data_IF_578711588684
#
_entry.id   IF_578711588684
#
_cell.length_a   1.000
_cell.length_b   1.000
_cell.length_c   1.000
_cell.angle_alpha   90.00
_cell.angle_beta   90.00
_cell.angle_gamma   90.00
#
_symmetry.space_group_name_H-M   'P 1'
#
loop_
_entity.id
_entity.type
_entity.pdbx_description
1 polymer ?
#
# COMPACT_ATOMS: atom_id res chain seq x y z
N UNK A 1 23.40 -4.19 -5.56
CA UNK A 1 22.20 -3.78 -5.93
C UNK A 1 21.95 -2.31 -6.60
N UNK A 2 21.45 -1.94 -7.49
CA UNK A 2 21.20 -0.33 -7.79
C UNK A 2 19.22 -0.39 -7.77
N UNK A 3 18.79 -0.05 -7.22
CA UNK A 3 17.26 0.36 -6.83
C UNK A 3 16.96 0.85 -8.29
N UNK A 4 17.56 2.00 -8.89
CA UNK A 4 17.30 2.87 -10.36
C UNK A 4 17.87 2.07 -11.10
N UNK A 5 18.34 0.81 -10.89
CA UNK A 5 18.54 -0.14 -12.10
C UNK A 5 18.23 -0.94 -12.91
N UNK A 6 18.00 -0.84 -13.91
CA UNK A 6 16.88 -2.19 -15.18
C UNK A 6 16.90 -3.74 -14.19
N UNK A 7 16.17 -4.27 -13.67
CA UNK A 7 16.18 -5.38 -13.65
C UNK A 7 16.34 -5.96 -12.27
N UNK A 8 15.83 -4.48 -10.73
CA UNK A 8 16.16 -4.38 -9.75
C UNK A 8 15.40 -5.20 -9.43
N UNK A 9 14.25 -5.49 -9.82
CA UNK A 9 13.32 -6.11 -9.16
C UNK A 9 13.52 -7.77 -9.28
N UNK A 10 13.96 -8.20 -10.13
CA UNK A 10 13.93 -9.68 -10.72
C UNK A 10 15.34 -10.36 -9.45
N UNK A 11 16.40 -9.14 -9.36
CA UNK A 11 17.32 -9.29 -8.45
C UNK A 11 17.61 -9.54 -7.39
N UNK A 12 16.31 -8.39 -6.62
CA UNK A 12 15.74 -8.60 -5.24
C UNK A 12 15.10 -9.86 -4.74
N UNK A 13 14.03 -10.20 -6.11
CA UNK A 13 13.35 -11.38 -5.63
C UNK A 13 14.06 -12.82 -5.52
N UNK A 14 15.23 -13.04 -6.62
CA UNK A 14 16.07 -13.80 -6.41
C UNK A 14 17.36 -13.87 -4.97
N UNK A 15 17.66 -12.70 -4.30
CA UNK A 15 17.92 -12.51 -2.90
C UNK A 15 16.61 -12.96 -1.82
N UNK A 16 15.34 -12.80 -2.10
CA UNK A 16 14.97 -12.81 -1.20
C UNK A 16 14.16 -14.29 -1.15
N UNK A 17 14.90 -15.34 -1.41
CA UNK A 17 14.02 -16.37 -2.62
C UNK A 17 13.56 -17.13 -0.80
N UNK A 18 15.07 -17.32 -0.18
CA UNK A 18 14.39 -18.32 0.99
C UNK A 18 13.77 -17.52 1.82
N UNK A 19 13.64 -16.08 2.00
CA UNK A 19 12.70 -15.57 2.94
C UNK A 19 11.01 -15.56 1.92
N UNK A 20 11.02 -15.39 1.37
CA UNK A 20 9.69 -15.72 0.15
C UNK A 20 9.39 -17.04 0.41
N UNK A 21 10.10 -18.49 0.65
CA UNK A 21 9.81 -19.58 1.03
C UNK A 21 9.52 -19.96 2.50
N UNK A 22 10.61 -19.48 3.08
CA UNK A 22 9.68 -19.19 4.89
C UNK A 22 8.42 -18.45 4.73
N UNK A 23 8.26 -17.26 4.57
CA UNK A 23 6.70 -16.64 4.35
C UNK A 23 5.21 -17.67 3.84
N UNK A 24 5.79 -18.52 2.53
CA UNK A 24 5.06 -19.36 1.79
C UNK A 24 4.77 -20.40 2.73
N UNK A 25 5.71 -21.33 3.62
CA UNK A 25 5.45 -22.17 4.74
C UNK A 25 4.92 -21.43 6.28
N UNK A 26 4.88 -20.53 6.60
CA UNK A 26 4.40 -20.34 7.65
C UNK A 26 3.20 -19.44 7.70
N UNK A 27 2.25 -19.79 7.38
CA UNK A 27 0.79 -19.13 6.96
C UNK A 27 0.21 -19.67 8.31
N UNK A 28 -0.36 -18.45 8.66
CA UNK A 28 -1.14 -18.53 10.13
C UNK A 28 -2.91 -19.16 9.67
N UNK A 29 -3.76 -19.26 10.48
CA UNK A 29 -5.01 -19.53 10.48
C UNK A 29 -5.38 -19.01 9.76
N UNK A 30 -5.20 -17.26 9.81
CA UNK A 30 -5.90 -16.20 9.33
C UNK A 30 -5.06 -15.57 8.38
N UNK A 31 -5.80 -15.25 6.77
CA UNK A 31 -4.05 -13.76 6.04
C UNK A 31 -4.25 -12.61 6.23
N UNK A 32 -4.91 -11.67 6.91
CA UNK A 32 -4.81 -10.40 7.51
C UNK A 32 -3.99 -10.64 8.68
N UNK A 33 -4.24 -11.83 9.94
CA UNK A 33 -2.93 -11.74 10.76
C UNK A 33 -1.61 -11.81 10.44
N UNK A 34 -1.50 -12.75 9.12
CA UNK A 34 -0.23 -13.12 8.59
C UNK A 34 0.48 -11.82 7.80
N UNK A 35 -0.51 -11.17 7.16
CA UNK A 35 -0.03 -9.98 6.48
C UNK A 35 0.23 -9.25 7.70
N UNK A 36 -0.32 -9.03 8.65
CA UNK A 36 0.34 -7.98 9.90
C UNK A 36 1.17 -8.39 10.42
N UNK A 37 1.83 -9.60 10.39
CA UNK A 37 2.72 -10.30 10.74
C UNK A 37 3.70 -9.83 10.01
N UNK A 38 3.84 -9.39 9.05
CA UNK A 38 4.85 -9.53 7.61
C UNK A 38 5.07 -7.91 7.84
N UNK A 39 4.22 -7.34 7.74
CA UNK A 39 4.22 -5.69 7.01
C UNK A 39 4.07 -4.61 8.31
N UNK A 40 3.90 -5.28 9.69
CA UNK A 40 3.73 -4.29 10.53
C UNK A 40 5.61 -3.97 11.03
N UNK A 41 6.54 -5.71 11.53
CA UNK A 41 7.53 -4.60 11.93
C UNK A 41 8.94 -3.83 10.34
N UNK A 42 7.92 -4.23 9.59
CA UNK A 42 8.60 -3.14 8.22
C UNK A 42 8.76 -1.84 8.33
N UNK A 43 7.74 -1.37 9.34
CA UNK A 43 7.20 0.07 9.28
C UNK A 43 6.45 0.86 8.16
N UNK A 44 6.19 -0.08 7.03
CA UNK A 44 5.14 0.53 6.14
C UNK A 44 4.01 0.93 6.72
N UNK A 45 3.15 0.59 7.71
CA UNK A 45 1.79 0.75 8.15
C UNK A 45 1.56 2.08 8.70
N UNK A 46 2.88 2.86 9.04
CA UNK A 46 3.31 3.79 9.51
C UNK A 46 3.84 5.13 8.50
N UNK A 47 4.39 4.60 7.66
CA UNK A 47 4.89 5.26 6.51
C UNK A 47 6.45 5.27 6.75
N UNK A 48 6.84 4.36 6.85
CA UNK A 48 8.32 4.08 7.46
C UNK A 48 9.20 3.04 7.09
N UNK A 49 10.26 2.95 6.30
CA UNK A 49 11.09 2.22 6.12
C UNK A 49 11.72 1.47 7.38
N UNK A 50 11.15 0.87 7.85
CA UNK A 50 11.61 -0.27 9.84
C UNK A 50 12.03 -0.79 9.33
N UNK A 51 13.33 -1.39 9.96
CA UNK A 51 13.10 -2.90 10.24
C UNK A 51 14.64 -3.33 9.55
N UNK A 52 15.03 -4.88 9.57
CA UNK A 52 16.47 -4.82 8.71
C UNK A 52 15.82 -5.67 7.54
N UNK A 53 15.66 -4.87 6.42
CA UNK A 53 15.79 -5.12 5.13
C UNK A 53 17.30 -5.46 5.02
N UNK A 54 18.11 -6.48 5.03
CA UNK A 54 19.64 -6.42 5.16
C UNK A 54 19.55 -6.63 4.14
N UNK A 55 20.10 -5.58 3.32
CA UNK A 55 20.49 -6.06 1.45
C UNK A 55 21.58 -5.03 1.96
N UNK A 56 22.74 -5.77 1.02
CA UNK A 56 24.01 -5.65 0.69
C UNK A 56 24.34 -3.56 0.39
N UNK A 57 24.48 -2.85 0.71
CA UNK A 57 24.72 -1.42 0.80
C UNK A 57 23.77 -0.81 0.10
N UNK A 58 22.69 -1.24 1.30
CA UNK A 58 21.18 -0.56 1.70
C UNK A 58 21.53 1.05 2.17
N UNK A 59 22.49 0.91 3.13
CA UNK A 59 22.93 2.31 3.75
C UNK A 59 23.09 3.63 2.48
N UNK A 60 23.31 2.81 1.56
CA UNK A 60 23.73 3.83 0.54
C UNK A 60 22.21 4.66 -0.28
N UNK A 61 21.52 4.01 0.23
CA UNK A 61 20.13 4.18 -0.89
C UNK A 61 19.41 5.03 -0.13
N UNK A 62 18.31 5.94 -1.09
CA UNK A 62 17.84 7.10 -0.71
C UNK A 62 16.49 6.14 0.11
N UNK A 63 15.73 6.98 0.94
CA UNK A 63 14.22 6.38 1.14
C UNK A 63 13.37 6.27 0.73
N UNK A 64 13.21 6.89 -0.62
CA UNK A 64 12.34 6.83 -2.07
C UNK A 64 12.47 5.32 -2.35
N UNK A 65 14.36 4.71 -2.89
CA UNK A 65 14.62 3.42 -3.26
C UNK A 65 14.50 2.84 -1.87
N UNK A 66 15.01 2.90 -0.87
CA UNK A 66 14.11 2.08 0.49
C UNK A 66 12.56 1.29 0.18
N UNK A 67 11.77 2.70 0.29
CA UNK A 67 10.14 2.23 0.13
C UNK A 67 9.74 1.46 -0.95
N UNK A 68 10.57 1.98 -2.43
CA UNK A 68 10.26 1.29 -3.07
C UNK A 68 10.19 -0.40 -3.53
N UNK A 69 11.72 -0.43 -2.49
CA UNK A 69 11.93 -2.14 -2.23
C UNK A 69 10.75 -2.90 -1.55
N UNK A 70 10.65 -2.21 -0.20
CA UNK A 70 9.75 -1.91 0.63
C UNK A 70 8.20 -2.76 0.01
N UNK A 71 7.72 -1.70 -0.64
CA UNK A 71 6.29 -2.11 -1.42
C UNK A 71 6.18 -2.90 -2.29
N UNK A 72 7.29 -3.69 -3.05
CA UNK A 72 7.59 -4.60 -4.06
C UNK A 72 7.44 -5.82 -3.40
N UNK A 73 8.29 -6.04 -1.86
CA UNK A 73 8.45 -6.83 -1.22
C UNK A 73 6.88 -7.37 -0.57
N UNK A 74 6.28 -6.08 -0.04
CA UNK A 74 5.22 -6.10 0.58
C UNK A 74 3.93 -6.71 -0.07
N UNK A 75 3.48 -6.13 -1.81
CA UNK A 75 2.92 -6.99 -2.86
C UNK A 75 2.85 -8.34 -2.51
N UNK A 76 4.28 -8.45 -2.81
CA UNK A 76 4.71 -10.39 -3.13
C UNK A 76 4.36 -11.08 -2.09
N UNK A 77 4.67 -10.54 -0.92
CA UNK A 77 4.77 -11.08 0.35
C UNK A 77 2.64 -11.22 0.53
N UNK A 78 2.23 -10.12 0.57
CA UNK A 78 0.62 -10.12 0.44
C UNK A 78 0.10 -11.35 -0.62
N UNK A 79 0.37 -11.04 -1.62
CA UNK A 79 0.14 -12.21 -2.67
C UNK A 79 0.77 -13.91 -2.39
N UNK A 80 1.70 -13.94 -1.54
CA UNK A 80 1.55 -15.28 -1.08
C UNK A 80 0.97 -15.64 0.32
N UNK A 81 1.08 -14.80 0.98
CA UNK A 81 -0.21 -14.69 2.44
C UNK A 81 -1.82 -15.51 1.89
N UNK A 82 -2.14 -14.23 0.93
CA UNK A 82 -3.69 -15.15 0.24
C UNK A 82 -3.62 -15.78 -0.46
N UNK A 83 -2.73 -16.63 -1.08
CA UNK A 83 -2.98 -17.54 -2.11
C UNK A 83 -3.17 -18.74 -1.16
N UNK A 84 -4.66 -19.18 -1.55
CA UNK A 84 -5.07 -20.29 -0.79
C UNK A 84 -4.39 -21.66 -1.39
N UNK A 85 -3.55 -21.54 -2.15
CA UNK A 85 -2.64 -23.05 -2.33
C UNK A 85 -1.60 -23.34 -2.00
N UNK A 86 -1.09 -24.21 -0.83
CA UNK A 86 0.38 -24.39 -0.30
C UNK A 86 0.79 -24.43 -1.90
N UNK A 87 2.51 -23.89 -0.93
CA UNK A 87 3.72 -24.15 -1.90
C UNK A 87 4.79 -25.29 -1.42
N UNK A 88 4.90 -26.46 -1.99
CA UNK A 88 5.54 -27.69 -1.22
C UNK A 88 6.90 -27.27 -2.20
N UNK A 89 6.81 -26.63 -3.55
CA UNK A 89 8.36 -26.85 -4.24
C UNK A 89 8.71 -25.61 -4.76
N UNK A 90 10.40 -25.38 -4.78
CA UNK A 90 10.75 -24.08 -5.26
C UNK A 90 10.33 -23.82 -6.55
N UNK A 91 9.82 -24.68 -7.60
CA UNK A 91 9.15 -24.59 -8.70
C UNK A 91 7.60 -23.71 -8.81
N UNK A 92 6.85 -24.06 -7.94
CA UNK A 92 5.35 -23.88 -7.33
C UNK A 92 5.97 -22.32 -6.49
N UNK A 93 6.62 -22.39 -5.68
CA UNK A 93 7.05 -20.87 -5.25
C UNK A 93 7.45 -19.91 -6.45
N UNK A 94 8.43 -19.96 -6.95
CA UNK A 94 8.60 -19.01 -8.56
C UNK A 94 7.12 -18.95 -9.40
N UNK A 95 6.47 -19.81 -9.34
CA UNK A 95 5.47 -19.39 -10.56
C UNK A 95 4.40 -18.64 -9.54
N UNK A 96 4.39 -19.02 -8.12
CA UNK A 96 3.70 -17.87 -7.59
C UNK A 96 4.24 -16.47 -7.66
N UNK A 97 5.65 -16.34 -7.63
CA UNK A 97 5.92 -15.02 -6.92
C UNK A 97 6.30 -14.33 -8.71
N UNK A 98 5.89 -14.92 -9.44
CA UNK A 98 6.07 -14.78 -11.02
C UNK A 98 4.39 -14.12 -11.38
N UNK A 99 3.45 -14.61 -10.66
CA UNK A 99 2.44 -14.57 -10.92
C UNK A 99 2.17 -13.13 -10.12
N UNK A 100 2.74 -12.82 -9.22
CA UNK A 100 2.42 -11.81 -7.97
C UNK A 100 2.84 -10.39 -9.11
N UNK A 101 4.40 -10.90 -9.56
CA UNK A 101 4.69 -9.74 -10.31
C UNK A 101 3.96 -9.15 -11.87
N UNK A 102 2.81 -10.58 -12.11
CA UNK A 102 2.42 -9.84 -14.04
C UNK A 102 1.29 -9.58 -12.61
N UNK A 103 0.26 -9.61 -11.80
CA UNK A 103 -0.36 -9.01 -11.10
C UNK A 103 -0.02 -7.91 -10.17
N UNK A 104 0.83 -7.36 -10.17
CA UNK A 104 1.12 -6.02 -9.56
C UNK A 104 1.38 -4.99 -10.47
N UNK A 105 1.42 -5.22 -12.24
CA UNK A 105 1.02 -4.66 -12.94
C UNK A 105 -0.10 -4.29 -13.46
N UNK A 106 -1.19 -5.06 -13.70
CA UNK A 106 -2.72 -5.38 -13.71
C UNK A 106 -3.52 -4.69 -12.51
N UNK A 107 -3.14 -4.79 -11.85
CA UNK A 107 -3.43 -4.42 -10.42
C UNK A 107 -3.51 -2.82 -10.33
N UNK A 108 -2.50 -2.27 -10.77
CA UNK A 108 -2.22 -1.11 -10.45
C UNK A 108 -2.72 0.00 -12.16
N UNK A 109 -2.66 -0.77 -13.36
CA UNK A 109 -3.22 -0.42 -14.10
C UNK A 109 -4.99 -0.46 -14.57
N UNK A 110 -5.47 -1.27 -13.96
CA UNK A 110 -6.55 -1.45 -13.21
C UNK A 110 -7.58 -0.78 -12.08
N UNK A 111 -6.82 -0.74 -11.36
CA UNK A 111 -7.33 -0.30 -9.97
C UNK A 111 -6.85 1.68 -9.78
N UNK A 112 -5.98 1.98 -10.87
CA UNK A 112 -5.51 3.39 -10.72
C UNK A 112 -5.20 3.65 -11.98
N UNK A 113 -6.35 4.01 -12.73
CA UNK A 113 -6.81 4.40 -14.41
C UNK A 113 -5.36 5.51 -14.63
N UNK A 114 -5.32 6.72 -13.11
CA UNK A 114 -4.38 7.42 -13.43
C UNK A 114 -3.06 7.07 -13.39
N UNK A 115 -2.43 6.02 -12.52
CA UNK A 115 -1.51 5.60 -12.64
C UNK A 115 -0.89 4.28 -13.97
N UNK A 116 -1.99 4.40 -14.89
CA UNK A 116 -1.76 3.45 -16.14
C UNK A 116 -0.33 3.81 -17.02
N UNK A 117 -0.39 2.27 -16.96
CA UNK A 117 1.62 2.41 -17.68
C UNK A 117 1.56 1.34 -19.25
N UNK A 118 1.74 1.97 -20.17
CA UNK A 118 1.27 1.36 -21.10
C UNK A 118 2.38 0.12 -21.59
N UNK A 119 1.51 -1.16 -21.84
CA UNK A 119 2.10 -2.45 -22.04
C UNK A 119 3.27 -2.27 -22.87
N UNK A 120 3.39 -1.61 -24.41
CA UNK A 120 3.99 -1.27 -25.47
C UNK A 120 5.59 -0.68 -25.33
N UNK A 121 6.70 -0.56 -25.34
CA UNK A 121 7.75 0.07 -25.23
C UNK A 121 7.24 1.96 -26.39
N UNK A 122 7.95 2.49 -26.63
CA UNK A 122 7.87 3.44 -28.01
C UNK A 122 8.73 3.12 -29.05
N UNK A 123 8.91 1.80 -28.91
CA UNK A 123 9.37 1.12 -30.27
C UNK A 123 8.60 0.00 -30.28
N UNK A 124 7.58 -0.30 -30.06
CA UNK A 124 6.37 -1.38 -29.87
C UNK A 124 5.98 -2.51 -29.61
N UNK A 125 7.41 -2.78 -28.85
CA UNK A 125 7.87 -4.25 -28.16
C UNK A 125 7.14 -4.50 -26.86
N UNK A 126 6.53 -5.18 -26.73
CA UNK A 126 6.04 -5.45 -25.78
C UNK A 126 6.40 -5.55 -24.24
N UNK A 127 6.15 -5.14 -22.99
CA UNK A 127 7.03 -4.89 -21.94
C UNK A 127 6.78 -6.66 -21.29
N UNK A 128 8.17 -6.96 -20.59
CA UNK A 128 7.54 -8.32 -19.98
C UNK A 128 6.94 -7.60 -18.61
N UNK A 129 6.24 -8.54 -18.03
CA UNK A 129 5.64 -8.26 -16.29
C UNK A 129 6.30 -7.66 -15.43
N UNK A 130 7.59 -8.07 -15.57
CA UNK A 130 8.90 -7.80 -14.89
C UNK A 130 8.98 -6.53 -14.95
N UNK A 131 9.58 -5.77 -16.54
CA UNK A 131 9.82 -4.43 -16.32
C UNK A 131 8.51 -3.59 -16.72
N UNK A 132 7.02 -4.12 -17.09
CA UNK A 132 5.64 -3.61 -16.14
C UNK A 132 5.60 -3.31 -15.06
N UNK A 133 6.04 -3.85 -14.15
CA UNK A 133 5.69 -3.84 -12.56
C UNK A 133 7.07 -2.58 -11.99
N UNK A 134 8.14 -3.20 -12.47
CA UNK A 134 9.31 -2.20 -12.03
C UNK A 134 8.49 -0.86 -12.50
N UNK A 135 8.82 -0.31 -13.69
CA UNK A 135 7.93 1.10 -13.69
C UNK A 135 6.85 1.71 -13.22
N UNK A 136 5.63 0.69 -12.55
CA UNK A 136 4.68 1.25 -12.57
C UNK A 136 5.04 1.40 -10.66
N UNK A 137 6.20 0.11 -9.98
CA UNK A 137 6.39 0.77 -8.67
C UNK A 137 7.37 2.21 -8.60
N UNK A 138 8.29 2.07 -9.37
CA UNK A 138 9.19 3.46 -9.88
C UNK A 138 7.67 4.56 -9.97
N UNK A 139 6.91 4.64 -10.77
CA UNK A 139 5.85 5.33 -10.94
C UNK A 139 5.06 5.72 -9.83
N UNK A 140 4.49 5.00 -8.97
CA UNK A 140 3.78 4.87 -7.34
C UNK A 140 4.54 5.44 -6.68
N UNK A 141 5.78 5.33 -6.46
CA UNK A 141 7.06 5.89 -5.20
C UNK A 141 7.32 7.41 -5.39
N UNK A 142 7.49 7.83 -6.95
CA UNK A 142 7.54 9.13 -7.75
C UNK A 142 6.20 10.09 -7.30
N UNK A 143 5.45 9.53 -6.87
CA UNK A 143 4.07 10.58 -6.42
C UNK A 143 4.46 11.46 -5.43
N UNK A 144 5.41 10.65 -4.54
CA UNK A 144 5.86 11.39 -3.56
C UNK A 144 7.28 12.28 -3.46
N UNK A 145 7.39 12.79 -4.43
CA UNK A 145 8.70 13.44 -4.59
C UNK A 145 8.11 15.23 -4.65
N UNK A 146 7.35 15.12 -4.98
CA UNK A 146 6.72 16.71 -4.11
C UNK A 146 6.48 17.00 -3.26
N UNK A 147 6.55 15.83 -2.50
CA UNK A 147 6.13 16.13 -0.50
C UNK A 147 7.51 15.76 -0.26
N UNK A 148 8.68 15.61 -0.58
CA UNK A 148 9.88 15.64 0.29
C UNK A 148 10.26 16.91 1.03
N UNK A 149 10.80 17.18 1.99
CA UNK A 149 10.66 17.62 3.04
C UNK A 149 9.87 18.05 4.26
N UNK A 150 8.65 17.61 3.44
CA UNK A 150 7.34 17.50 4.79
C UNK A 150 6.97 16.20 5.04
N UNK A 151 8.21 15.62 6.81
CA UNK A 151 7.89 14.59 6.92
C UNK A 151 6.02 13.88 7.00
N UNK A 152 5.22 14.29 7.40
CA UNK A 152 3.86 14.23 7.85
C UNK A 152 2.66 13.57 6.68
N UNK A 153 3.37 14.84 5.84
CA UNK A 153 2.45 15.13 4.47
C UNK A 153 3.53 13.53 3.92
N UNK A 154 4.70 13.42 3.61
CA UNK A 154 5.88 11.67 3.41
C UNK A 154 5.26 10.77 4.49
N UNK A 155 4.70 10.88 5.57
CA UNK A 155 4.65 9.73 6.58
C UNK A 155 2.80 9.56 5.70
N UNK A 156 2.03 10.51 5.96
CA UNK A 156 0.74 10.31 4.90
C UNK A 156 0.41 9.48 4.10
N UNK A 157 0.95 10.06 2.98
CA UNK A 157 0.95 9.70 1.48
C UNK A 157 1.77 7.66 1.82
N UNK A 158 3.22 7.73 2.26
CA UNK A 158 3.19 6.39 2.28
C UNK A 158 2.67 5.13 3.44
N UNK A 159 2.06 6.05 4.32
CA UNK A 159 0.77 4.95 4.88
C UNK A 159 -0.24 4.23 4.60
N UNK A 160 -0.37 5.76 3.39
CA UNK A 160 -1.11 4.58 1.92
C UNK A 160 -1.03 4.28 1.29
N UNK A 161 -0.07 3.36 1.17
CA UNK A 161 0.81 2.71 0.56
C UNK A 161 0.44 0.96 1.58
N UNK A 162 -0.18 0.74 2.62
CA UNK A 162 -0.55 -0.23 3.24
C UNK A 162 -2.06 -0.47 2.50
N UNK A 163 -2.88 0.25 2.41
CA UNK A 163 -4.27 0.18 1.57
C UNK A 163 -3.83 -0.39 0.29
N UNK A 164 -2.86 -0.05 -0.60
CA UNK A 164 -2.60 -0.53 -1.84
C UNK A 164 -2.46 -2.25 -1.33
N UNK A 165 -1.21 -2.31 -0.16
CA UNK A 165 -1.30 -3.77 -0.01
C UNK A 165 -2.12 -4.51 0.14
N UNK A 166 -3.00 -4.25 1.48
CA UNK A 166 -4.39 -4.75 1.60
C UNK A 166 -5.08 -5.01 0.57
N UNK A 167 -5.31 -4.34 -0.45
CA UNK A 167 -6.56 -4.38 -1.63
C UNK A 167 -5.91 -5.03 -2.79
N UNK A 168 -4.40 -5.19 -2.45
CA UNK A 168 -4.14 -6.05 -3.46
C UNK A 168 -4.25 -7.64 -2.88
N UNK A 169 -3.74 -7.78 -2.10
CA UNK A 169 -3.99 -9.42 -1.60
C UNK A 169 -5.42 -9.87 -1.53
N UNK A 170 -6.23 -8.97 -1.32
CA UNK A 170 -7.65 -9.74 -1.85
C UNK A 170 -7.54 -9.44 -3.45
N UNK A 171 -7.55 -8.30 -4.39
CA UNK A 171 -7.65 -8.89 -5.12
C UNK A 171 -7.19 -9.39 -6.55
N UNK A 172 -5.87 -9.95 -5.65
CA UNK A 172 -4.93 -10.79 -6.47
C UNK A 172 -6.15 -12.45 -6.84
N UNK A 173 -6.49 -12.74 -6.14
CA UNK A 173 -7.04 -14.13 -6.29
C UNK A 173 -8.75 -14.00 -6.99
N UNK A 174 -9.05 -12.74 -7.45
CA UNK A 174 -10.38 -12.61 -8.06
C UNK A 174 -9.92 -12.82 -9.40
N UNK A 175 -10.74 -13.20 -10.41
CA UNK A 175 -11.05 -12.94 -11.87
C UNK A 175 -11.47 -11.90 -12.46
N UNK A 176 -10.34 -10.71 -12.08
CA UNK A 176 -10.73 -9.46 -12.33
C UNK A 176 -11.21 -9.10 -13.85
N UNK A 177 -12.46 -9.29 -13.88
CA UNK A 177 -13.05 -8.80 -14.85
C UNK A 177 -13.72 -7.06 -14.42
N UNK A 178 -14.24 -6.05 -15.67
CA UNK A 178 -14.61 -4.70 -15.09
C UNK A 178 -15.27 -4.43 -14.17
N UNK A 179 -16.55 -5.41 -13.62
CA UNK A 179 -17.19 -5.32 -12.36
C UNK A 179 -16.39 -5.79 -11.04
N UNK A 180 -15.17 -6.02 -11.30
CA UNK A 180 -14.63 -6.59 -10.25
C UNK A 180 -13.68 -5.58 -9.72
N UNK A 181 -13.13 -5.07 -10.97
CA UNK A 181 -12.41 -3.98 -10.79
C UNK A 181 -12.66 -2.22 -10.36
N UNK A 182 -14.07 -1.43 -10.85
CA UNK A 182 -15.16 -0.96 -10.37
C UNK A 182 -15.16 -1.09 -8.82
N UNK A 183 -15.67 -2.47 -8.40
CA UNK A 183 -15.73 -2.80 -7.11
C UNK A 183 -14.47 -1.95 -5.99
N UNK A 184 -13.07 -2.73 -6.57
CA UNK A 184 -12.22 -2.44 -5.93
C UNK A 184 -11.62 -0.93 -5.60
N UNK A 185 -12.70 -0.11 -7.25
CA UNK A 185 -11.71 0.96 -6.78
C UNK A 185 -12.80 1.96 -5.99
N UNK A 186 -13.87 1.58 -6.14
CA UNK A 186 -15.09 2.46 -4.74
C UNK A 186 -14.09 1.88 -3.66
N UNK A 187 -14.00 0.94 -3.38
CA UNK A 187 -13.37 0.05 -1.99
C UNK A 187 -12.17 0.95 -1.46
N UNK A 188 -11.10 1.19 -2.54
CA UNK A 188 -10.04 2.31 -2.24
C UNK A 188 -10.15 3.48 -1.71
N UNK A 189 -11.45 4.13 -2.64
CA UNK A 189 -11.80 5.49 -2.26
C UNK A 189 -12.17 5.64 -1.17
N UNK A 190 -13.30 4.57 -0.63
CA UNK A 190 -13.53 4.42 0.67
C UNK A 190 -12.89 4.14 2.10
N UNK A 191 -11.84 3.50 1.73
CA UNK A 191 -10.69 3.50 2.90
C UNK A 191 -9.89 4.43 2.86
N UNK A 192 -9.49 5.05 1.79
CA UNK A 192 -8.71 6.42 2.12
C UNK A 192 -9.90 7.57 2.73
N UNK A 193 -11.14 7.65 2.37
CA UNK A 193 -11.84 8.50 2.73
C UNK A 193 -12.43 8.55 4.04
N UNK A 194 -12.19 6.52 4.75
CA UNK A 194 -12.37 6.40 6.02
C UNK A 194 -11.13 7.11 6.54
N UNK A 195 -10.20 6.91 6.33
CA UNK A 195 -9.23 7.73 7.37
C UNK A 195 -8.87 9.40 7.80
N UNK A 196 -10.42 10.09 6.33
CA UNK A 196 -10.29 10.79 6.68
C UNK A 196 -11.66 11.52 8.46
N UNK A 197 -12.49 10.41 8.04
CA UNK A 197 -13.83 10.39 9.43
C UNK A 197 -12.66 9.77 10.20
N UNK A 198 -11.65 8.80 10.76
CA UNK A 198 -10.44 8.61 11.84
C UNK A 198 -10.06 9.37 12.09
N UNK A 199 -9.30 10.63 11.54
CA UNK A 199 -8.80 11.76 11.64
C UNK A 199 -9.94 12.70 12.36
N UNK A 200 -11.25 12.96 11.68
CA UNK A 200 -11.82 13.77 12.32
C UNK A 200 -12.97 13.41 13.98
N UNK A 201 -12.54 12.23 13.94
CA UNK A 201 -13.15 11.57 15.13
C UNK A 201 -12.38 11.58 16.47
N UNK A 202 -11.06 11.04 16.23
CA UNK A 202 -10.01 11.79 16.84
C UNK A 202 -9.94 13.07 17.41
N UNK A 203 -9.49 13.90 16.57
CA UNK A 203 -9.56 15.45 16.61
C UNK A 203 -10.21 16.12 17.33
N UNK A 204 -12.03 15.36 17.58
CA UNK A 204 -12.95 15.73 18.04
C UNK A 204 -13.32 15.13 19.49
N UNK A 205 -12.52 14.08 19.47
CA UNK A 205 -12.15 13.20 20.94
C UNK A 205 -12.63 13.94 22.45
N UNK A 206 -11.71 15.13 22.62
CA UNK A 206 -12.11 15.71 23.82
C UNK A 206 -12.90 17.04 23.75
N UNK A 207 -13.48 16.95 22.50
CA UNK A 207 -13.89 18.62 22.18
C UNK A 207 -13.97 19.77 21.84
N UNK A 208 -12.38 19.89 21.75
CA UNK A 208 -11.58 20.72 21.25
C UNK A 208 -10.79 20.43 20.14
N UNK A 209 -10.81 20.98 19.13
CA UNK A 209 -9.48 20.52 17.87
C UNK A 209 -8.40 21.80 18.01
N UNK A 210 -7.36 21.09 18.53
CA UNK A 210 -5.74 21.61 18.43
C UNK A 210 -5.48 22.55 16.78
N UNK A 211 -4.70 23.09 17.05
CA UNK A 211 -4.20 24.09 15.90
C UNK A 211 -3.20 22.66 15.35
N UNK A 212 -2.41 21.89 16.18
CA UNK A 212 -2.07 20.43 15.72
C UNK A 212 -2.60 19.22 14.73
N UNK A 213 -3.80 19.12 15.15
CA UNK A 213 -4.56 18.58 14.77
C UNK A 213 -5.13 18.61 13.16
N UNK A 214 -5.88 20.01 13.14
CA UNK A 214 -5.87 20.55 11.76
C UNK A 214 -4.84 20.64 11.19
N UNK A 215 -3.65 21.02 11.08
CA UNK A 215 -2.66 20.69 10.48
C UNK A 215 -2.15 19.53 9.98
N UNK A 216 -2.25 18.38 10.96
CA UNK A 216 -2.29 17.28 10.37
C UNK A 216 -3.29 16.82 9.73
N UNK A 217 -4.67 17.22 9.73
CA UNK A 217 -5.77 17.10 8.84
C UNK A 217 -5.44 17.64 7.51
N UNK A 218 -5.03 18.59 7.50
CA UNK A 218 -4.48 19.55 6.01
C UNK A 218 -3.40 18.79 5.64
N UNK A 219 -2.41 18.44 6.31
CA UNK A 219 -1.26 17.99 5.64
C UNK A 219 -1.86 16.03 4.84
N UNK A 220 -2.73 15.66 5.69
CA UNK A 220 -3.24 13.97 4.90
C UNK A 220 -4.03 14.58 4.11
N UNK A 221 -4.70 15.70 3.74
CA UNK A 221 -5.71 16.07 2.76
C UNK A 221 -4.65 16.41 1.25
N UNK A 222 -3.64 17.27 1.79
CA UNK A 222 -2.52 17.40 0.42
C UNK A 222 -1.93 16.35 0.28
N UNK A 223 -1.39 15.69 0.61
CA UNK A 223 -1.02 14.08 0.49
C UNK A 223 -2.03 12.59 -0.72
N UNK A 224 -3.52 13.36 -0.13
CA UNK A 224 -4.10 12.39 -0.92
C UNK A 224 -4.89 12.58 -2.34
N UNK A 225 -4.80 11.71 -3.40
CA UNK A 225 -5.41 12.68 -4.47
C UNK A 225 -7.10 12.39 -4.71
N UNK A 226 -7.73 12.90 -3.82
CA UNK A 226 -8.80 13.34 -3.57
C UNK A 226 -9.60 13.74 -4.50
N UNK A 227 -10.47 13.77 -5.56
CA UNK A 227 -11.38 14.70 -6.10
C UNK A 227 -11.93 16.11 -5.15
N UNK A 228 -11.58 16.97 -6.03
CA UNK A 228 -11.98 18.59 -5.28
C UNK A 228 -13.79 18.63 -4.48
N UNK A 229 -14.66 17.71 -5.05
CA UNK A 229 -15.95 17.65 -4.40
C UNK A 229 -15.81 16.82 -2.52
N UNK A 230 -14.66 15.93 -2.87
CA UNK A 230 -14.53 14.61 -1.68
C UNK A 230 -13.56 15.19 -1.11
N UNK A 231 -12.97 16.58 -0.83
CA UNK A 231 -11.79 17.02 -0.24
C UNK A 231 -13.09 18.38 0.33
N UNK A 232 -14.13 18.65 -0.24
CA UNK A 232 -14.85 19.82 0.18
C UNK A 232 -15.67 18.88 1.25
N UNK A 233 -16.15 17.82 0.89
CA UNK A 233 -16.68 16.77 1.74
C UNK A 233 -15.90 16.40 3.44
N UNK A 234 -14.66 16.27 3.00
CA UNK A 234 -13.87 15.95 4.11
C UNK A 234 -13.69 17.08 5.02
N UNK A 235 -13.19 18.35 4.29
CA UNK A 235 -13.08 19.33 4.93
C UNK A 235 -14.63 19.74 6.07
N UNK A 236 -15.99 19.36 5.92
CA UNK A 236 -16.85 19.71 6.32
C UNK A 236 -17.17 18.34 7.54
N UNK A 237 -16.96 17.34 7.02
CA UNK A 237 -16.75 15.97 8.38
C UNK A 237 -15.98 16.38 9.32
N UNK A 238 -14.64 16.93 8.80
CA UNK A 238 -13.44 17.55 10.05
C UNK A 238 -14.19 19.04 10.74
N UNK A 239 -14.41 19.86 10.21
CA UNK A 239 -14.94 20.84 10.92
C UNK A 239 -16.22 20.52 12.05
N UNK A 240 -17.40 19.59 11.35
CA UNK A 240 -18.57 19.63 12.30
C UNK A 240 -18.14 18.28 13.42
N UNK A 241 -16.83 17.60 12.98
CA UNK A 241 -16.88 16.29 13.63
C UNK A 241 -17.78 14.89 13.33
N UNK A 242 -17.34 13.82 13.54
CA UNK A 242 -17.95 12.41 13.26
C UNK A 242 -17.94 11.77 14.63
N UNK A 243 -19.03 11.11 14.81
CA UNK A 243 -19.17 10.15 16.16
C UNK A 243 -18.41 8.81 15.78
N UNK A 244 -17.92 8.01 16.57
CA UNK A 244 -17.15 6.80 16.20
C UNK A 244 -18.40 5.76 15.73
N UNK A 245 -19.44 5.83 16.04
CA UNK A 245 -20.71 5.03 15.60
C UNK A 245 -21.28 5.74 14.17
N UNK A 246 -21.41 6.69 13.92
CA UNK A 246 -21.08 6.81 12.44
C UNK A 246 -20.29 7.16 11.39
N UNK A 247 -19.33 6.52 12.00
CA UNK A 247 -18.40 5.99 10.91
C UNK A 247 -18.55 5.86 9.75
N UNK A 248 -19.68 4.40 9.54
CA UNK A 248 -19.52 3.05 8.92
C UNK A 248 -18.42 2.22 8.22
N UNK A 249 -17.22 2.07 8.88
CA UNK A 249 -16.66 2.02 7.98
C UNK A 249 -16.46 0.64 7.70
N UNK A 250 -16.04 0.27 6.38
CA UNK A 250 -15.86 -0.50 5.59
C UNK A 250 -14.59 -2.02 6.30
N UNK A 251 -14.38 -1.32 7.43
CA UNK A 251 -13.74 -2.29 8.71
C UNK A 251 -14.30 -3.03 9.43
N UNK A 252 -15.64 -2.96 9.54
CA UNK A 252 -16.24 -3.97 10.78
C UNK A 252 -16.29 -5.67 10.24
N UNK A 253 -16.01 -5.83 9.42
CA UNK A 253 -15.14 -7.57 9.10
C UNK A 253 -13.90 -7.18 8.62
N UNK A 254 -12.85 -6.61 8.79
CA UNK A 254 -11.88 -6.77 8.84
C UNK A 254 -10.74 -6.03 9.87
N UNK A 255 -9.77 -7.05 10.60
CA UNK A 255 -9.66 -6.49 11.59
C UNK A 255 -7.91 -5.85 11.02
N UNK A 256 -7.21 -6.42 10.21
CA UNK A 256 -5.99 -5.69 10.05
C UNK A 256 -6.18 -4.39 9.37
N UNK A 257 -7.54 -3.87 9.27
CA UNK A 257 -8.36 -2.60 8.69
C UNK A 257 -8.00 -1.88 9.87
N UNK A 258 -9.15 -2.72 11.63
CA UNK A 258 -9.26 -1.97 12.36
C UNK A 258 -8.22 -1.54 13.22
N UNK A 259 -6.61 -1.98 13.28
CA UNK A 259 -5.54 -1.92 13.44
C UNK A 259 -4.93 -0.65 12.92
N UNK A 260 -5.14 -0.95 11.59
CA UNK A 260 -4.20 0.66 11.08
C UNK A 260 -5.00 1.76 11.51
N UNK A 261 -6.66 1.78 11.22
CA UNK A 261 -6.96 2.91 11.47
C UNK A 261 -7.17 3.01 12.94
N UNK A 262 -6.91 2.32 13.94
CA UNK A 262 -6.43 2.72 15.26
C UNK A 262 -5.34 3.43 15.35
N UNK A 263 -4.01 3.01 14.46
CA UNK A 263 -2.91 3.31 14.94
C UNK A 263 -2.83 4.75 14.07
N UNK A 264 -3.52 4.95 12.97
CA UNK A 264 -3.81 7.08 12.38
C UNK A 264 -4.63 7.71 13.68
N UNK A 265 -5.35 6.81 14.22
CA UNK A 265 -6.30 7.87 15.15
C UNK A 265 -5.18 8.10 16.40
N UNK A 266 -4.13 7.22 16.85
CA UNK A 266 -3.44 7.45 17.94
C UNK A 266 -2.53 8.56 17.86
N UNK A 267 -2.28 8.99 16.30
CA UNK A 267 -1.30 9.44 15.70
C UNK A 267 -2.07 11.33 15.63
N UNK A 268 -3.30 11.43 16.08
CA UNK A 268 -4.04 12.17 16.33
C UNK A 268 -4.27 12.69 17.67
N UNK A 269 -4.50 12.12 18.54
CA UNK A 269 -4.14 12.18 20.23
C UNK A 269 -3.28 12.60 20.89
#
# INVERSE_FOLDING_TARGET
MKPQGKGWLKNYLEFRKDLLKDLAATRGSHPEHSLYRVIQPTGLMYGQTVGDVDFPGMEDWSEKDKMKILLAESLVSSSLVFNDTPVNSPDELSNVVMKAVENIGNFYNNIFPEMATPATTLFGRRKTPMELAEKILEKRIELTSDLEGNFWAYFFHNSLLFLDIYIFGQWVHTNADKIVADFFRYERDELRFSIVKVIAAAAHANKEVSYEEKRLFDLFLSGTDLPADKRKEAQRIFDKGILVDEMNLPAENSWILKKFFLEIATLVL
#
